data_IF_410516762298
#
_entry.id   IF_410516762298
#
_cell.length_a   1.000
_cell.length_b   1.000
_cell.length_c   1.000
_cell.angle_alpha   90.00
_cell.angle_beta   90.00
_cell.angle_gamma   90.00
#
_symmetry.space_group_name_H-M   'P 1'
#
loop_
_entity.id
_entity.type
_entity.pdbx_description
1 polymer ?
#
# COMPACT_ATOMS: atom_id res chain seq x y z
N UNK A 1 -22.42 8.37 13.74
CA UNK A 1 -21.83 6.95 12.54
C UNK A 1 -21.87 7.48 11.24
N UNK A 2 -23.25 8.22 10.79
CA UNK A 2 -23.47 8.64 9.70
C UNK A 2 -22.13 9.24 8.62
N UNK A 3 -21.20 10.12 8.95
CA UNK A 3 -20.67 10.43 8.62
C UNK A 3 -19.58 9.41 7.91
N UNK A 4 -18.92 8.67 9.23
CA UNK A 4 -18.10 6.96 8.71
C UNK A 4 -18.73 6.73 7.59
N UNK A 5 -19.79 6.28 7.56
CA UNK A 5 -20.90 5.49 6.44
C UNK A 5 -20.85 5.88 5.61
N UNK A 6 -20.61 7.78 5.30
CA UNK A 6 -20.61 7.64 3.88
C UNK A 6 -19.04 7.78 3.31
N UNK A 7 -18.47 8.19 3.96
CA UNK A 7 -16.91 7.66 3.66
C UNK A 7 -16.55 6.46 3.14
N UNK A 8 -16.91 5.03 3.58
CA UNK A 8 -16.92 4.00 3.44
C UNK A 8 -17.93 3.74 2.19
N UNK A 9 -18.92 4.15 1.75
CA UNK A 9 -19.78 3.83 0.59
C UNK A 9 -19.45 4.65 -0.52
N UNK A 10 -18.47 5.85 -0.06
CA UNK A 10 -17.81 6.60 -1.50
C UNK A 10 -16.65 5.93 -1.74
N UNK A 11 -16.10 5.23 -1.10
CA UNK A 11 -14.45 4.99 -0.92
C UNK A 11 -13.54 5.70 -0.80
N UNK A 12 -13.87 7.25 0.25
CA UNK A 12 -13.02 8.40 0.43
C UNK A 12 -12.37 7.83 1.45
N UNK A 13 -12.64 6.76 2.30
CA UNK A 13 -11.55 6.76 3.32
C UNK A 13 -10.24 5.76 2.68
N UNK A 14 -10.55 5.74 1.99
CA UNK A 14 -9.02 4.96 0.97
C UNK A 14 -8.48 6.45 0.59
N UNK A 15 -9.31 7.60 0.16
CA UNK A 15 -7.94 8.12 -0.15
C UNK A 15 -7.64 9.01 1.53
N UNK A 16 -7.75 9.29 2.00
CA UNK A 16 -7.52 9.27 3.56
C UNK A 16 -6.38 8.73 3.98
N UNK A 17 -6.23 7.15 3.69
CA UNK A 17 -5.35 6.51 4.29
C UNK A 17 -4.07 6.65 3.21
N UNK A 18 -4.64 6.51 1.81
CA UNK A 18 -3.13 7.03 1.23
C UNK A 18 -2.32 8.28 1.44
N UNK A 19 -3.35 9.19 1.32
CA UNK A 19 -2.91 10.67 1.92
C UNK A 19 -1.74 10.56 2.72
N UNK A 20 -1.97 9.40 3.72
CA UNK A 20 -1.43 9.12 5.08
C UNK A 20 0.40 8.63 4.23
N UNK A 21 0.01 7.22 3.93
CA UNK A 21 1.15 6.80 3.06
C UNK A 21 2.12 7.72 2.56
N UNK A 22 1.37 8.85 1.86
CA UNK A 22 1.98 9.92 1.36
C UNK A 22 3.04 10.44 1.84
N UNK A 23 2.52 11.36 3.56
CA UNK A 23 2.53 12.19 3.92
C UNK A 23 3.72 11.18 4.94
N UNK A 24 3.63 9.57 5.14
CA UNK A 24 4.92 8.93 5.40
C UNK A 24 6.48 8.49 5.12
N UNK A 25 5.56 8.44 3.50
CA UNK A 25 6.48 8.36 2.18
C UNK A 25 7.75 9.97 2.13
N UNK A 26 6.87 11.04 2.28
CA UNK A 26 7.45 12.48 2.41
C UNK A 26 8.25 12.12 3.63
N UNK A 27 7.80 12.35 5.18
CA UNK A 27 8.82 12.05 6.20
C UNK A 27 9.73 11.07 6.24
N UNK A 28 9.76 9.53 6.04
CA UNK A 28 10.72 9.02 5.78
C UNK A 28 11.80 9.39 5.62
N UNK A 29 11.62 10.23 3.59
CA UNK A 29 12.62 10.44 3.14
C UNK A 29 13.28 11.50 3.26
N UNK A 30 12.68 12.64 4.29
CA UNK A 30 13.06 13.57 5.00
C UNK A 30 14.52 13.40 6.13
N UNK A 31 13.70 12.60 6.29
CA UNK A 31 14.54 11.92 7.87
C UNK A 31 15.74 10.90 7.09
N UNK A 32 16.24 11.10 5.73
CA UNK A 32 17.53 10.92 5.28
C UNK A 32 17.61 9.34 4.70
N UNK A 33 16.12 8.48 4.53
CA UNK A 33 15.94 7.63 4.11
C UNK A 33 15.72 7.49 2.51
N UNK A 34 16.83 6.76 2.15
CA UNK A 34 16.76 6.60 0.73
C UNK A 34 15.01 6.17 0.19
N UNK A 35 14.57 6.82 -0.63
CA UNK A 35 13.54 7.11 -1.06
C UNK A 35 13.10 5.94 -2.00
N UNK A 36 14.03 4.94 -2.57
CA UNK A 36 13.62 3.76 -3.22
C UNK A 36 13.18 3.01 -2.15
N UNK A 37 13.85 2.79 -0.61
CA UNK A 37 13.60 1.85 0.15
C UNK A 37 12.13 2.05 1.01
N UNK A 38 12.34 3.33 0.88
CA UNK A 38 10.84 3.70 1.60
C UNK A 38 9.75 3.26 0.65
N UNK A 39 9.98 3.37 -0.78
CA UNK A 39 8.64 3.73 -1.95
C UNK A 39 8.20 1.84 -1.77
N UNK A 40 9.45 1.07 -1.80
CA UNK A 40 9.38 -0.30 -1.89
C UNK A 40 8.18 -0.82 -0.62
N UNK A 41 9.26 -0.52 0.15
CA UNK A 41 8.21 -0.78 1.41
C UNK A 41 6.99 -0.09 1.41
N UNK A 42 6.25 1.02 0.79
CA UNK A 42 4.60 1.12 1.47
C UNK A 42 4.11 1.08 -0.52
N UNK A 43 4.33 0.49 -1.24
CA UNK A 43 4.10 -0.06 -2.73
C UNK A 43 3.22 -1.09 -2.06
N UNK A 44 3.47 -1.80 -1.63
CA UNK A 44 2.61 -3.39 -1.14
C UNK A 44 1.28 -2.81 -0.66
N UNK A 45 1.89 -1.86 0.33
CA UNK A 45 0.02 -1.30 1.06
C UNK A 45 -0.73 -0.09 0.28
N UNK A 46 -0.07 0.99 -0.44
CA UNK A 46 -0.61 1.54 -1.48
C UNK A 46 -1.34 0.83 -2.92
N UNK A 47 -0.38 -0.23 -2.89
CA UNK A 47 -1.61 -1.34 -3.92
C UNK A 47 -2.81 -2.47 -3.54
N UNK A 48 -2.39 -2.50 -1.98
CA UNK A 48 -3.82 -2.89 -1.08
C UNK A 48 -4.82 -1.89 -1.35
N UNK A 49 -4.35 -0.65 -0.91
CA UNK A 49 -5.28 0.35 -0.53
C UNK A 49 -6.51 0.62 -2.22
N UNK A 50 -5.46 0.49 -3.23
CA UNK A 50 -6.15 0.83 -4.34
C UNK A 50 -6.73 -0.63 -4.75
N UNK A 51 -6.65 -1.88 -4.60
CA UNK A 51 -7.77 -2.73 -4.36
C UNK A 51 -8.87 -2.55 -3.93
N UNK A 52 -8.74 -2.00 -2.18
CA UNK A 52 -10.02 -1.84 -1.74
C UNK A 52 -10.82 -0.49 -1.89
N UNK A 53 -9.82 0.60 -2.62
CA UNK A 53 -10.73 1.75 -3.40
C UNK A 53 -11.74 0.45 -4.38
N UNK A 54 -10.93 0.52 -5.05
CA UNK A 54 -11.74 -0.79 -6.74
C UNK A 54 -13.01 -1.54 -6.14
N UNK A 55 -12.78 -2.35 -5.00
CA UNK A 55 -13.62 -2.77 -4.52
C UNK A 55 -14.98 -1.74 -3.78
N UNK A 56 -14.58 -0.96 -3.03
CA UNK A 56 -15.53 0.26 -2.71
C UNK A 56 -16.55 0.97 -3.72
N UNK A 57 -15.52 0.87 -4.84
CA UNK A 57 -16.48 1.60 -6.15
C UNK A 57 -17.30 1.07 -6.82
N UNK A 58 -17.12 -0.29 -6.67
CA UNK A 58 -17.47 -1.48 -7.48
C UNK A 58 -16.95 -1.37 -8.92
N UNK A 59 -15.47 -1.57 -8.74
CA UNK A 59 -15.10 -1.53 -10.11
C UNK A 59 -15.03 -3.30 -10.72
N UNK A 60 -14.72 -2.96 -11.83
CA UNK A 60 -14.97 -4.63 -12.37
C UNK A 60 -13.81 -5.41 -11.75
N UNK A 61 -13.85 -6.54 -11.50
CA UNK A 61 -12.94 -7.68 -11.09
C UNK A 61 -11.63 -7.32 -11.34
N UNK A 62 -11.44 -7.46 -12.34
CA UNK A 62 -9.65 -6.92 -12.97
C UNK A 62 -8.82 -6.17 -12.34
N UNK A 63 -10.03 -4.66 -11.91
CA UNK A 63 -8.76 -3.40 -11.68
C UNK A 63 -8.71 -3.64 -9.51
N UNK A 64 -9.59 -4.75 -9.45
CA UNK A 64 -9.30 -5.22 -8.28
C UNK A 64 -8.24 -6.64 -7.90
N UNK A 65 -8.33 -7.57 -8.73
CA UNK A 65 -7.72 -8.46 -8.80
C UNK A 65 -5.83 -8.02 -9.56
N UNK A 66 -5.79 -6.79 -10.08
CA UNK A 66 -4.67 -6.37 -10.83
C UNK A 66 -3.33 -6.31 -9.61
N UNK A 67 -3.85 -5.05 -8.76
CA UNK A 67 -3.25 -4.64 -7.24
C UNK A 67 -3.25 -5.44 -6.43
N UNK A 68 -3.89 -6.34 -5.97
CA UNK A 68 -3.61 -7.52 -4.78
C UNK A 68 -2.85 -8.37 -5.68
N UNK A 69 -2.38 -9.10 -7.10
CA UNK A 69 -1.48 -9.63 -7.62
C UNK A 69 -0.02 -8.84 -7.30
N UNK A 70 -0.15 -8.00 -7.66
CA UNK A 70 1.40 -6.77 -8.11
C UNK A 70 1.80 -6.20 -6.24
N UNK A 71 0.51 -6.93 -5.37
CA UNK A 71 1.26 -6.33 -4.28
C UNK A 71 2.50 -7.64 -3.48
N UNK A 72 1.80 -8.66 -4.16
CA UNK A 72 3.16 -9.41 -3.45
C UNK A 72 4.51 -9.56 -4.00
N UNK A 73 4.81 -9.44 -5.45
CA UNK A 73 5.88 -9.31 -5.74
C UNK A 73 6.93 -8.39 -5.33
N UNK A 74 5.67 -6.66 -4.87
CA UNK A 74 6.66 -6.19 -4.60
C UNK A 74 6.79 -5.51 -3.23
N UNK A 75 6.22 -6.67 -2.33
CA UNK A 75 6.57 -6.93 -0.67
C UNK A 75 7.38 -8.22 -0.43
N UNK A 76 7.25 -8.97 -1.45
CA UNK A 76 8.71 -9.89 -1.34
C UNK A 76 10.22 -9.09 -1.65
N UNK A 77 9.91 -7.72 -2.86
CA UNK A 77 11.26 -7.27 -2.87
C UNK A 77 11.66 -6.43 -1.87
N UNK A 78 10.31 -6.10 -1.20
CA UNK A 78 11.10 -5.19 0.77
C UNK A 78 11.71 -6.27 1.28
N UNK A 79 10.82 -7.07 1.56
CA UNK A 79 11.59 -8.23 2.34
C UNK A 79 12.86 -8.93 1.50
N UNK A 80 13.02 -8.82 0.58
CA UNK A 80 14.67 -9.35 0.21
C UNK A 80 15.65 -7.96 0.59
N UNK A 81 15.07 -7.05 0.09
CA UNK A 81 15.89 -5.50 0.80
C UNK A 81 16.25 -5.42 2.16
N UNK A 82 15.60 -5.66 3.16
CA UNK A 82 15.76 -6.40 4.43
C UNK A 82 16.70 -7.07 5.05
N UNK A 83 16.73 -8.05 4.08
CA UNK A 83 17.45 -9.34 4.31
C UNK A 83 16.49 -10.29 4.92
N UNK A 84 15.48 -10.41 4.63
CA UNK A 84 14.57 -11.23 5.71
C UNK A 84 14.07 -12.28 5.22
N UNK A 85 14.80 -12.69 3.85
CA UNK A 85 14.52 -13.94 2.73
C UNK A 85 16.06 -14.19 2.91
N UNK A 86 16.76 -13.78 3.83
CA UNK A 86 18.12 -14.64 3.88
C UNK A 86 18.18 -15.71 4.95
N UNK A 87 18.32 -16.95 4.69
CA UNK A 87 18.39 -18.22 5.24
C UNK A 87 19.46 -17.71 5.60
N UNK A 88 19.83 -17.80 7.45
CA UNK A 88 20.23 -17.78 8.23
C UNK A 88 20.71 -18.92 8.44
N UNK A 89 22.34 -19.81 7.96
CA UNK A 89 22.95 -21.08 7.96
C UNK A 89 23.02 -21.08 9.26
N UNK A 90 22.80 -22.23 9.79
CA UNK A 90 23.30 -21.99 11.23
C UNK A 90 24.82 -22.34 11.39
#
# INVERSE_FOLDING_TARGET
MEVVRALFASGHVVDLVLAVLAAEFVWLVLRGNRALDVGLGLSAAVLMMLALRAALTGAAWPWIALPLVLSFPLHLADLQRRGMLRRHRP
#
